data_IF_086248464968
#
_entry.id   IF_086248464968
#
_cell.length_a   1.000
_cell.length_b   1.000
_cell.length_c   1.000
_cell.angle_alpha   90.00
_cell.angle_beta   90.00
_cell.angle_gamma   90.00
#
_symmetry.space_group_name_H-M   'P 1'
#
loop_
_entity.id
_entity.type
_entity.pdbx_description
1 polymer ?
#
# COMPACT_ATOMS: atom_id res chain seq x y z
N UNK A 1 15.75 29.20 -3.23
CA UNK A 1 14.33 28.26 -2.49
C UNK A 1 14.29 27.81 -3.76
N UNK A 2 14.76 26.30 -3.79
CA UNK A 2 14.44 25.13 -4.36
C UNK A 2 13.27 24.79 -4.50
N UNK A 3 12.34 25.51 -5.34
CA UNK A 3 10.93 24.24 -5.25
C UNK A 3 11.84 22.83 -6.40
N UNK A 4 12.27 22.57 -5.01
CA UNK A 4 12.51 20.95 -5.67
C UNK A 4 11.05 19.91 -6.55
N UNK A 5 11.69 19.75 -7.85
CA UNK A 5 10.86 18.61 -8.24
C UNK A 5 9.71 17.76 -7.66
N UNK A 6 9.05 17.48 -8.27
CA UNK A 6 7.59 16.86 -7.41
C UNK A 6 8.08 15.19 -7.60
N UNK A 7 8.13 14.94 -6.20
CA UNK A 7 8.38 13.57 -5.30
C UNK A 7 7.69 13.17 -5.49
N UNK A 8 8.51 11.49 -5.53
CA UNK A 8 7.32 10.21 -6.21
C UNK A 8 7.52 9.19 -4.87
N UNK A 9 6.74 8.85 -4.07
CA UNK A 9 6.81 7.94 -3.16
C UNK A 9 5.97 6.87 -3.26
N UNK A 10 6.55 5.81 -3.07
CA UNK A 10 5.75 4.34 -2.85
C UNK A 10 5.45 3.10 -1.84
N UNK A 11 4.83 2.74 -1.72
CA UNK A 11 4.71 1.56 -0.44
C UNK A 11 3.60 0.48 -1.43
N UNK A 12 4.46 -0.76 -1.39
CA UNK A 12 4.02 -2.23 -1.87
C UNK A 12 3.74 -2.49 -1.19
N UNK A 13 2.84 -3.82 -0.69
CA UNK A 13 2.54 -4.17 -0.32
C UNK A 13 2.18 -5.79 -0.37
N UNK A 14 2.67 -7.03 -0.23
CA UNK A 14 2.75 -8.16 -0.88
C UNK A 14 2.84 -9.11 0.35
N UNK A 15 1.42 -10.08 0.47
CA UNK A 15 0.90 -10.86 1.61
C UNK A 15 0.88 -12.25 0.70
N UNK A 16 1.47 -13.17 1.40
CA UNK A 16 1.23 -14.60 1.40
C UNK A 16 1.45 -15.15 1.99
N UNK A 17 0.77 -15.11 3.24
CA UNK A 17 0.49 -15.44 4.77
C UNK A 17 1.07 -16.84 5.04
N UNK A 18 2.25 -16.56 4.47
CA UNK A 18 3.88 -17.90 5.04
C UNK A 18 3.60 -17.75 6.31
N UNK A 19 3.73 -16.74 7.21
CA UNK A 19 3.78 -16.48 8.90
C UNK A 19 2.40 -16.12 9.60
N UNK A 20 1.31 -16.17 8.67
CA UNK A 20 -0.19 -15.95 9.39
C UNK A 20 -0.20 -17.01 10.65
N UNK A 21 -0.74 -16.84 11.82
CA UNK A 21 -1.22 -17.51 12.83
C UNK A 21 -2.68 -17.36 12.58
N UNK A 22 -3.40 -17.01 11.73
CA UNK A 22 -4.81 -17.18 11.38
C UNK A 22 -4.80 -18.51 10.65
N UNK A 23 -5.83 -19.27 11.24
CA UNK A 23 -6.09 -20.42 10.46
C UNK A 23 -6.79 -20.24 9.06
N UNK A 24 -7.84 -19.29 9.27
CA UNK A 24 -8.76 -18.83 8.38
C UNK A 24 -7.85 -18.33 6.97
N UNK A 25 -6.90 -17.88 7.18
CA UNK A 25 -6.00 -17.31 5.98
C UNK A 25 -5.16 -18.14 5.30
N UNK A 26 -5.79 -18.91 4.09
CA UNK A 26 -4.73 -19.70 2.67
C UNK A 26 -3.88 -18.95 2.52
N UNK A 27 -2.72 -20.17 2.75
CA UNK A 27 -1.47 -19.38 1.75
C UNK A 27 -1.03 -19.38 0.47
N UNK A 28 -1.28 -18.18 0.08
CA UNK A 28 -1.02 -17.87 -1.18
C UNK A 28 0.13 -17.77 -1.96
N UNK A 29 0.57 -17.73 -3.37
CA UNK A 29 1.63 -17.59 -4.11
C UNK A 29 1.95 -16.32 -5.04
N UNK A 30 2.24 -15.63 -5.16
CA UNK A 30 2.32 -14.57 -6.35
C UNK A 30 2.70 -13.20 -6.04
N UNK A 31 1.95 -12.53 -4.95
CA UNK A 31 1.57 -11.00 -4.27
C UNK A 31 3.05 -10.83 -4.27
N UNK A 32 3.93 -10.96 -3.33
CA UNK A 32 5.60 -10.82 -3.01
C UNK A 32 6.08 -10.56 -4.30
N UNK A 33 6.06 -11.53 -5.29
CA UNK A 33 7.29 -11.45 -6.37
C UNK A 33 6.13 -10.27 -7.65
N UNK A 34 4.90 -10.09 -7.77
CA UNK A 34 3.98 -8.88 -8.30
C UNK A 34 4.86 -8.02 -7.31
N UNK A 35 4.78 -7.56 -6.39
CA UNK A 35 5.43 -6.19 -5.21
C UNK A 35 6.97 -5.70 -5.52
N UNK A 36 7.43 -7.46 -6.10
CA UNK A 36 9.14 -7.06 -6.53
C UNK A 36 8.88 -6.38 -7.61
N UNK A 37 8.26 -6.77 -9.04
CA UNK A 37 7.84 -6.41 -10.22
C UNK A 37 7.70 -5.05 -10.71
N UNK A 38 6.64 -4.56 -9.76
CA UNK A 38 6.15 -3.26 -9.61
C UNK A 38 6.96 -2.22 -9.01
N UNK A 39 8.04 -2.92 -8.15
CA UNK A 39 9.26 -1.85 -7.63
C UNK A 39 10.42 -1.77 -8.16
N UNK A 40 10.58 -2.99 -9.07
CA UNK A 40 11.68 -2.57 -10.04
C UNK A 40 11.07 -1.92 -11.37
N UNK A 41 9.18 -1.60 -11.97
CA UNK A 41 9.59 -0.98 -12.84
C UNK A 41 8.92 0.00 -13.01
N UNK A 42 8.90 0.72 -11.09
CA UNK A 42 8.69 2.19 -10.82
C UNK A 42 10.10 2.88 -10.71
N UNK A 43 11.26 1.48 -10.16
CA UNK A 43 12.42 2.76 -10.95
C UNK A 43 13.19 2.47 -12.24
N UNK A 44 12.56 1.05 -13.23
CA UNK A 44 13.03 1.17 -14.45
C UNK A 44 12.61 2.32 -15.53
N UNK A 45 11.35 2.57 -14.77
CA UNK A 45 10.14 3.60 -16.04
C UNK A 45 9.99 4.34 -15.63
N UNK A 46 9.01 4.51 -14.31
CA UNK A 46 8.69 5.80 -13.89
C UNK A 46 9.33 7.17 -13.08
N UNK A 47 10.44 6.57 -12.72
CA UNK A 47 11.61 7.37 -12.17
C UNK A 47 11.31 8.18 -10.55
N UNK A 48 11.11 6.69 -9.64
CA UNK A 48 10.77 6.47 -8.82
C UNK A 48 12.28 5.98 -8.05
N UNK A 49 12.86 6.69 -6.96
CA UNK A 49 14.16 6.44 -6.87
C UNK A 49 14.17 5.36 -5.84
N UNK A 50 15.11 4.38 -5.36
CA UNK A 50 14.86 3.18 -4.63
C UNK A 50 14.93 3.33 -3.10
N UNK A 51 15.21 4.75 -2.85
CA UNK A 51 14.81 5.03 -1.36
C UNK A 51 13.56 5.60 -0.80
N UNK A 52 13.11 5.84 -2.63
CA UNK A 52 11.78 6.34 -2.45
C UNK A 52 10.31 5.14 -2.07
N UNK A 53 11.09 4.09 -2.28
CA UNK A 53 10.19 2.91 -2.59
C UNK A 53 10.63 2.07 -1.34
N UNK A 54 9.21 1.75 -0.86
CA UNK A 54 8.73 0.72 0.67
C UNK A 54 8.34 -0.19 0.31
N UNK A 55 8.74 -1.53 0.37
CA UNK A 55 8.31 -3.19 0.52
C UNK A 55 8.03 -3.65 1.67
N UNK A 56 6.72 -4.00 1.70
CA UNK A 56 6.43 -5.47 2.98
C UNK A 56 5.80 -6.32 2.55
N UNK A 57 6.95 -7.61 2.86
CA UNK A 57 6.38 -8.34 2.22
C UNK A 57 6.58 -9.64 3.49
N UNK A 58 5.78 -11.03 3.40
CA UNK A 58 6.05 -11.80 3.95
C UNK A 58 6.95 -12.53 4.60
N UNK A 59 7.86 -12.61 3.40
CA UNK A 59 9.02 -13.19 2.98
C UNK A 59 10.00 -12.99 3.39
N UNK A 60 9.92 -11.55 3.83
CA UNK A 60 11.49 -10.75 4.37
C UNK A 60 11.92 -11.44 5.89
N UNK A 61 13.14 -10.91 6.04
CA UNK A 61 13.07 -11.59 7.97
C UNK A 61 13.32 -10.82 8.36
N UNK A 62 13.15 -9.31 8.10
CA UNK A 62 13.54 -7.94 8.63
C UNK A 62 12.34 -8.52 9.15
N UNK A 63 11.73 -8.23 10.79
CA UNK A 63 10.43 -8.04 11.26
C UNK A 63 9.60 -6.34 11.00
N UNK A 64 10.63 -5.35 10.90
CA UNK A 64 9.90 -4.40 10.33
C UNK A 64 9.79 -3.94 9.02
N UNK A 65 10.01 -5.37 8.21
CA UNK A 65 9.26 -5.02 6.78
C UNK A 65 8.35 -6.40 6.57
N UNK A 66 7.83 -6.80 7.84
CA UNK A 66 6.89 -7.91 7.35
C UNK A 66 5.05 -6.75 7.35
N UNK A 67 4.25 -6.92 6.37
CA UNK A 67 3.13 -6.67 6.77
C UNK A 67 2.32 -6.87 7.81
N UNK A 68 2.29 -6.74 8.82
CA UNK A 68 1.85 -6.51 10.08
C UNK A 68 0.81 -5.35 10.08
N UNK A 69 -0.29 -5.15 10.81
CA UNK A 69 -0.64 -3.97 11.10
C UNK A 69 0.26 -2.07 11.48
N UNK A 70 0.48 -2.95 12.20
CA UNK A 70 1.71 -1.69 12.68
C UNK A 70 2.46 -1.08 11.74
N UNK A 71 2.95 -2.26 10.77
CA UNK A 71 4.32 -1.92 9.96
C UNK A 71 3.46 -1.08 8.62
N UNK A 72 2.56 -1.75 8.09
CA UNK A 72 1.39 -1.25 7.30
C UNK A 72 1.05 0.26 7.42
N UNK A 73 0.67 0.23 8.77
CA UNK A 73 0.17 1.71 9.51
C UNK A 73 1.50 2.77 9.12
N UNK A 74 2.68 2.49 10.14
CA UNK A 74 3.68 3.39 9.97
C UNK A 74 4.15 3.54 8.68
N UNK A 75 3.93 2.56 8.29
CA UNK A 75 4.76 3.20 6.38
C UNK A 75 3.25 3.71 5.74
N UNK A 76 2.44 3.77 6.25
CA UNK A 76 1.48 4.69 5.39
C UNK A 76 1.38 6.33 6.03
N UNK A 77 1.85 6.53 7.53
CA UNK A 77 2.20 7.80 7.73
C UNK A 77 3.34 8.50 7.32
N UNK A 78 4.44 7.22 7.00
CA UNK A 78 5.75 7.88 6.41
C UNK A 78 5.61 8.40 5.07
N UNK A 79 4.28 7.52 4.26
CA UNK A 79 4.39 7.52 3.04
C UNK A 79 3.55 9.28 2.93
N UNK A 80 2.67 9.47 3.75
CA UNK A 80 1.75 10.62 3.44
C UNK A 80 3.05 11.67 4.04
N UNK A 81 3.52 11.97 4.98
CA UNK A 81 4.20 12.81 6.04
C UNK A 81 4.87 13.92 5.02
N UNK A 82 4.66 15.13 4.97
CA UNK A 82 5.53 16.06 4.29
C UNK A 82 5.06 16.17 2.86
N UNK A 83 3.77 15.60 2.34
CA UNK A 83 3.52 16.09 0.74
C UNK A 83 3.20 17.01 0.59
N UNK A 84 3.37 17.59 -0.60
CA UNK A 84 3.47 18.80 -0.97
C UNK A 84 2.47 18.84 -2.26
N UNK A 85 1.72 20.05 -2.75
CA UNK A 85 0.96 20.49 -4.38
C UNK A 85 2.07 19.74 -5.02
N UNK A 86 1.73 19.06 -6.09
CA UNK A 86 2.40 18.40 -7.07
C UNK A 86 3.01 17.19 -6.91
N UNK A 87 3.78 16.54 -5.74
CA UNK A 87 4.03 15.42 -5.41
C UNK A 87 3.06 13.94 -5.61
N UNK A 88 3.42 12.89 -6.28
CA UNK A 88 2.99 11.45 -6.38
C UNK A 88 3.23 10.71 -5.51
N UNK A 89 2.37 9.92 -5.15
CA UNK A 89 1.93 8.75 -4.39
C UNK A 89 1.73 7.45 -4.70
N UNK A 90 2.02 6.76 -4.20
CA UNK A 90 1.25 5.04 -4.87
C UNK A 90 1.79 4.47 -3.77
N UNK A 91 0.24 3.42 -3.49
CA UNK A 91 -0.04 2.72 -2.42
C UNK A 91 -0.45 1.35 -3.60
N UNK A 92 0.14 0.33 -2.97
CA UNK A 92 -0.67 -0.75 -3.64
C UNK A 92 -0.58 -2.02 -3.02
N UNK A 93 -1.91 -2.73 -2.84
CA UNK A 93 -1.59 -4.00 -1.89
C UNK A 93 -2.37 -4.75 -2.83
N UNK A 94 -1.69 -6.11 -2.46
CA UNK A 94 -2.02 -7.56 -3.28
C UNK A 94 -2.21 -8.21 -2.16
N UNK A 95 -3.22 -8.99 -2.48
CA UNK A 95 -3.65 -10.12 -1.61
C UNK A 95 -4.22 -11.23 -2.86
N UNK A 96 -4.55 -12.45 -2.55
CA UNK A 96 -5.68 -13.21 -3.26
C UNK A 96 -6.96 -13.51 -2.13
N UNK A 97 -6.92 -12.97 -1.27
CA UNK A 97 -8.82 -13.07 -0.01
C UNK A 97 -9.48 -12.37 -0.87
N UNK A 98 -10.57 -13.17 -0.93
CA UNK A 98 -12.02 -12.56 -0.81
C UNK A 98 -12.78 -12.15 -0.01
N UNK A 99 -13.03 -11.15 -0.97
CA UNK A 99 -14.25 -9.71 0.76
C UNK A 99 -13.55 -8.74 0.97
N UNK A 100 -12.90 -7.79 0.51
CA UNK A 100 -12.37 -6.83 0.95
C UNK A 100 -13.12 -5.52 1.19
N UNK A 101 -14.38 -5.94 1.33
CA UNK A 101 -15.51 -4.58 0.76
C UNK A 101 -15.44 -3.13 2.17
N UNK A 102 -14.60 -3.84 3.29
CA UNK A 102 -14.39 -2.67 4.53
C UNK A 102 -12.74 -2.97 4.59
N UNK A 103 -11.91 -3.65 4.40
CA UNK A 103 -11.12 -3.70 5.14
C UNK A 103 -9.67 -4.07 3.95
N UNK A 104 -8.56 -3.80 4.23
CA UNK A 104 -7.28 -4.69 4.06
C UNK A 104 -6.64 -5.49 4.75
N UNK A 105 -6.52 -7.07 5.00
CA UNK A 105 -6.07 -8.28 5.37
C UNK A 105 -4.53 -7.74 5.67
N UNK A 106 -3.86 -7.37 7.20
CA UNK A 106 -2.46 -7.21 7.11
C UNK A 106 -2.10 -8.84 7.66
N UNK A 107 -0.84 -8.89 7.79
CA UNK A 107 -0.17 -10.46 8.72
C UNK A 107 -1.06 -11.06 9.95
N UNK A 108 -1.44 -10.53 10.74
CA UNK A 108 -1.75 -10.23 11.93
C UNK A 108 -3.38 -9.61 11.94
N UNK A 109 -4.39 -9.47 11.57
CA UNK A 109 -5.47 -8.89 11.47
C UNK A 109 -6.18 -7.84 10.27
N UNK A 110 -7.08 -7.28 10.39
CA UNK A 110 -7.59 -6.72 9.14
C UNK A 110 -7.17 -5.13 9.88
N UNK A 111 -7.02 -3.85 8.50
CA UNK A 111 -6.91 -2.18 8.88
C UNK A 111 -8.58 -2.36 8.05
N UNK A 112 -9.43 -1.90 8.45
CA UNK A 112 -10.65 -0.97 8.27
C UNK A 112 -10.63 0.08 7.17
N UNK A 113 -11.42 -0.08 5.93
CA UNK A 113 -11.46 1.07 5.41
C UNK A 113 -11.59 2.76 5.70
N UNK A 114 -12.18 2.45 6.64
CA UNK A 114 -12.25 4.09 7.33
C UNK A 114 -11.01 4.44 7.99
N UNK A 115 -10.16 3.42 8.75
CA UNK A 115 -8.55 3.32 8.99
C UNK A 115 -7.75 4.22 7.67
N UNK A 116 -7.95 3.64 6.71
CA UNK A 116 -7.20 3.46 5.90
C UNK A 116 -7.44 4.95 4.90
N UNK A 117 -8.82 5.12 4.90
CA UNK A 117 -8.87 6.28 4.39
C UNK A 117 -8.87 8.00 5.12
N UNK A 118 -8.71 7.84 6.35
CA UNK A 118 -7.95 9.01 8.10
C UNK A 118 -6.41 8.98 7.52
N UNK A 119 -5.71 7.82 7.12
CA UNK A 119 -4.76 7.71 7.42
C UNK A 119 -3.68 8.15 5.80
N UNK A 120 -4.24 7.47 4.59
CA UNK A 120 -3.65 7.62 4.19
C UNK A 120 -4.33 8.51 2.92
N UNK A 121 -5.85 9.27 2.93
CA UNK A 121 -6.14 9.93 1.70
C UNK A 121 -6.32 11.42 2.34
N UNK A 122 -6.92 11.53 3.69
CA UNK A 122 -7.46 12.24 4.10
C UNK A 122 -6.05 13.30 5.01
N UNK A 123 -5.07 13.24 4.68
CA UNK A 123 -3.79 14.14 5.18
C UNK A 123 -3.31 14.93 4.17
N UNK A 124 -3.33 14.23 2.85
CA UNK A 124 -3.10 15.02 1.27
C UNK A 124 -3.82 15.87 1.13
N UNK A 125 -2.37 16.96 0.58
CA UNK A 125 -2.98 18.13 0.24
C UNK A 125 -3.52 18.35 -0.94
N UNK A 126 -4.54 19.20 -1.28
CA UNK A 126 -5.20 19.46 -2.60
C UNK A 126 -3.81 19.84 -3.41
N UNK A 127 -4.02 19.08 -4.59
CA UNK A 127 -2.61 19.59 -5.56
C UNK A 127 -2.05 18.29 -5.40
N UNK A 128 -1.83 17.34 -4.45
CA UNK A 128 -1.01 16.21 -4.91
C UNK A 128 -1.86 15.14 -5.29
N UNK A 129 -0.98 14.38 -5.68
CA UNK A 129 -1.62 13.15 -6.35
C UNK A 129 -1.94 11.54 -5.60
N UNK A 130 -2.55 10.85 -5.62
CA UNK A 130 -2.84 9.45 -5.03
C UNK A 130 -2.93 8.61 -6.19
N UNK A 131 -2.13 7.60 -6.34
CA UNK A 131 -2.69 6.21 -6.81
C UNK A 131 -2.58 5.15 -6.35
N UNK A 132 -4.02 4.49 -6.05
CA UNK A 132 -4.03 3.33 -5.00
C UNK A 132 -4.28 2.08 -6.29
N UNK A 133 -3.81 0.70 -5.51
CA UNK A 133 -3.59 -0.36 -6.60
C UNK A 133 -3.95 -1.40 -5.64
N UNK A 134 -5.29 -1.88 -6.00
CA UNK A 134 -5.63 -2.42 -5.31
C UNK A 134 -5.41 -3.84 -5.92
N UNK A 135 -4.84 -4.81 -5.67
CA UNK A 135 -4.92 -5.68 -6.73
C UNK A 135 -5.20 -7.48 -5.77
N UNK A 136 -6.40 -7.10 -5.84
CA UNK A 136 -7.66 -8.41 -5.04
C UNK A 136 -8.49 -9.10 -6.14
N UNK A 137 -9.18 -10.39 -5.70
CA UNK A 137 -9.51 -11.63 -6.74
C UNK A 137 -11.14 -10.82 -7.16
N UNK A 138 -11.47 -9.90 -6.33
CA UNK A 138 -12.46 -8.78 -6.92
C UNK A 138 -12.69 -7.29 -5.95
N UNK A 139 -11.98 -6.16 -7.34
CA UNK A 139 -11.77 -5.25 -7.26
C UNK A 139 -13.09 -3.64 -6.86
N UNK A 140 -14.33 -4.30 -6.70
CA UNK A 140 -15.45 -3.48 -6.41
C UNK A 140 -16.00 -3.05 -5.10
N UNK A 141 -14.95 -2.40 -4.37
CA UNK A 141 -15.33 -0.93 -3.40
C UNK A 141 -14.22 -0.31 -2.60
N UNK A 142 -13.41 -0.95 -2.62
CA UNK A 142 -12.34 -0.60 -1.53
C UNK A 142 -11.77 0.86 -1.17
N UNK A 143 -11.87 1.43 -2.29
CA UNK A 143 -12.27 3.37 -2.15
C UNK A 143 -13.40 4.22 -2.18
N UNK A 144 -14.13 3.40 -2.17
CA UNK A 144 -15.54 4.25 -1.81
C UNK A 144 -16.65 4.06 -3.20
N UNK A 145 -17.56 4.46 -3.11
CA UNK A 145 -18.41 4.95 -4.51
C UNK A 145 -18.61 6.39 -3.29
N UNK A 146 -18.58 7.41 -4.53
CA UNK A 146 -19.26 8.65 -4.20
C UNK A 146 -20.65 8.49 -4.20
N UNK A 147 -21.65 8.86 -3.00
CA UNK A 147 -22.91 8.69 -2.93
C UNK A 147 -23.49 9.78 -4.16
N UNK A 148 -24.49 9.87 -4.59
CA UNK A 148 -25.03 10.13 -5.58
C UNK A 148 -26.57 11.01 -4.66
N UNK A 149 -26.28 11.98 -4.47
CA UNK A 149 -26.97 13.05 -3.78
C UNK A 149 -29.08 12.27 -3.68
#
# INVERSE_FOLDING_TARGET
MDSGSPRKRALLIGIEYIRSTNPELGRLTGPAKETEKLASLLRSQYGYYPEDIITLTDKDKNFLRQPTRENILREIDDLVADVEPGDRILFHYGTEEDNLDEAIEALDGPILDDILKERLVDPLPAGSTLVAILDTCHSETLLGKANPL
#
